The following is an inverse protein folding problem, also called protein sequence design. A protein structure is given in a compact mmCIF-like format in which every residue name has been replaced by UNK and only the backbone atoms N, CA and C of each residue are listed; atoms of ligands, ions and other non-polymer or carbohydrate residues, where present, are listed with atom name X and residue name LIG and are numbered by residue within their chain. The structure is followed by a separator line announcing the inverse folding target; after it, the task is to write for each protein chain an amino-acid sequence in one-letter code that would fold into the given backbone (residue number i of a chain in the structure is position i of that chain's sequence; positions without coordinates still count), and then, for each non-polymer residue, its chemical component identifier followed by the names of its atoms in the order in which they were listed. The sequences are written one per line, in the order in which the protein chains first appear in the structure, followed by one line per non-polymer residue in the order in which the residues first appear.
data_IF_089914086291
#
_entry.id   IF_089914086291
#
_cell.length_a   1.000
_cell.length_b   1.000
_cell.length_c   1.000
_cell.angle_alpha   90.00
_cell.angle_beta   90.00
_cell.angle_gamma   90.00
#
_symmetry.space_group_name_H-M   'P 1'
#
loop_
_entity.id
_entity.type
_entity.pdbx_description
1 polymer ?
#
# COMPACT_ATOMS: atom_id res chain seq x y z
N UNK A 1 -24.38 27.47 -14.23
CA UNK A 1 -24.12 26.45 -15.50
C UNK A 1 -23.06 25.28 -14.71
N UNK A 2 -23.49 24.32 -14.39
CA UNK A 2 -22.83 23.24 -13.73
C UNK A 2 -22.33 22.45 -15.22
N UNK A 3 -21.30 22.03 -15.45
CA UNK A 3 -20.77 21.12 -16.12
C UNK A 3 -20.77 19.44 -15.81
N UNK A 4 -21.98 18.94 -16.19
CA UNK A 4 -22.25 17.40 -15.49
C UNK A 4 -20.50 16.58 -16.57
N UNK A 5 -19.74 16.20 -15.40
CA UNK A 5 -18.71 15.59 -15.90
C UNK A 5 -19.47 14.10 -16.17
N UNK A 6 -19.54 13.90 -17.89
CA UNK A 6 -19.68 12.58 -18.17
C UNK A 6 -19.25 11.12 -18.06
N UNK A 7 -19.66 9.92 -18.02
CA UNK A 7 -19.57 8.79 -17.56
C UNK A 7 -17.84 8.56 -18.06
N UNK A 8 -16.91 8.07 -17.19
CA UNK A 8 -15.31 8.24 -17.81
C UNK A 8 -15.63 6.87 -18.45
N UNK A 9 -15.42 6.71 -19.67
CA UNK A 9 -15.41 5.11 -20.27
C UNK A 9 -13.80 4.18 -20.25
N UNK A 10 -14.33 3.48 -19.88
CA UNK A 10 -13.20 2.23 -19.75
C UNK A 10 -12.29 2.17 -20.90
N UNK A 11 -10.74 2.48 -21.27
CA UNK A 11 -9.59 2.58 -22.11
C UNK A 11 -9.83 0.73 -23.21
N UNK A 12 -9.58 1.01 -24.09
CA UNK A 12 -10.04 -0.13 -25.08
C UNK A 12 -8.74 -1.16 -24.41
N UNK A 13 -9.81 -2.67 -24.09
CA UNK A 13 -9.46 -3.60 -23.91
C UNK A 13 -9.50 -4.01 -22.08
N UNK A 14 -9.84 -3.09 -21.32
CA UNK A 14 -10.34 -3.09 -20.15
C UNK A 14 -11.92 -3.75 -20.07
N UNK A 15 -12.23 -4.49 -19.08
CA UNK A 15 -13.69 -4.76 -18.76
C UNK A 15 -14.39 -3.32 -18.27
N UNK A 16 -16.16 -3.71 -18.94
CA UNK A 16 -16.67 -2.39 -18.95
C UNK A 16 -17.41 -1.41 -17.74
N UNK A 17 -16.62 -2.20 -16.30
CA UNK A 17 -17.13 -1.61 -15.40
C UNK A 17 -15.69 -2.19 -14.48
N UNK A 18 -15.91 -1.10 -13.31
CA UNK A 18 -14.45 -1.28 -12.24
C UNK A 18 -14.83 -2.81 -11.61
N UNK A 19 -13.73 -3.65 -12.49
CA UNK A 19 -13.61 -5.23 -11.65
C UNK A 19 -13.08 -4.55 -9.89
N UNK A 20 -13.70 -4.64 -9.00
CA UNK A 20 -13.85 -4.12 -7.65
C UNK A 20 -12.46 -4.18 -7.70
N UNK A 21 -12.04 -3.22 -6.78
CA UNK A 21 -10.87 -2.37 -6.23
C UNK A 21 -9.90 -3.05 -6.43
N UNK A 22 -10.22 -4.75 -5.37
CA UNK A 22 -9.64 -5.92 -5.09
C UNK A 22 -9.16 -6.81 -6.29
N UNK A 23 -9.90 -6.91 -7.35
CA UNK A 23 -9.56 -7.49 -8.40
C UNK A 23 -8.49 -6.76 -8.90
N UNK A 24 -8.55 -5.73 -9.43
CA UNK A 24 -7.25 -5.16 -9.74
C UNK A 24 -6.06 -4.59 -8.99
N UNK A 25 -5.93 -5.08 -7.62
CA UNK A 25 -5.13 -4.81 -7.09
C UNK A 25 -4.39 -6.27 -6.60
N UNK A 26 -5.13 -7.47 -7.33
CA UNK A 26 -4.55 -8.28 -7.34
C UNK A 26 -4.05 -8.91 -8.65
N UNK A 27 -4.54 -8.48 -9.60
CA UNK A 27 -3.66 -8.21 -10.50
C UNK A 27 -2.21 -7.40 -10.85
N UNK A 28 -2.38 -6.78 -10.36
CA UNK A 28 -0.73 -5.61 -9.91
C UNK A 28 0.37 -6.35 -8.91
N UNK A 29 -0.09 -7.63 -7.87
CA UNK A 29 0.71 -8.02 -7.24
C UNK A 29 0.83 -7.59 -5.70
N UNK A 30 -1.05 -7.04 -5.43
CA UNK A 30 -0.95 -7.34 -4.35
C UNK A 30 -1.54 -8.74 -3.91
N UNK A 31 -1.42 -9.43 -2.41
CA UNK A 31 -2.33 -10.71 -2.78
C UNK A 31 -3.90 -10.77 -2.33
N UNK A 32 -4.13 -11.71 -2.45
CA UNK A 32 -5.96 -11.98 -1.84
C UNK A 32 -6.57 -10.64 -1.36
N UNK A 33 -7.59 -10.51 -1.14
CA UNK A 33 -8.15 -9.65 -0.47
C UNK A 33 -8.10 -10.26 0.60
N UNK A 34 -7.52 -9.33 2.07
CA UNK A 34 -7.68 -9.71 3.42
C UNK A 34 -8.38 -8.92 4.05
N UNK A 35 -9.23 -9.06 4.92
CA UNK A 35 -10.71 -8.38 5.31
C UNK A 35 -9.78 -7.03 5.67
N UNK A 36 -10.55 -5.98 5.50
CA UNK A 36 -10.89 -4.81 5.92
C UNK A 36 -10.03 -4.12 6.97
N UNK A 37 -9.78 -5.28 7.64
CA UNK A 37 -9.33 -5.02 8.63
C UNK A 37 -7.43 -5.62 8.74
N UNK A 38 -7.21 -6.28 7.97
CA UNK A 38 -5.99 -7.01 8.05
C UNK A 38 -4.91 -6.18 6.64
N UNK A 39 -3.69 -5.97 7.23
CA UNK A 39 -2.87 -5.31 6.21
C UNK A 39 -2.36 -6.68 5.13
N UNK A 40 -2.62 -5.89 3.89
CA UNK A 40 -2.27 -6.64 2.81
C UNK A 40 -0.63 -6.40 2.90
N UNK A 41 0.04 -7.70 2.50
CA UNK A 41 1.51 -7.05 2.02
C UNK A 41 1.86 -7.36 1.28
N UNK A 42 2.34 -6.45 0.17
CA UNK A 42 2.64 -6.31 -1.10
C UNK A 42 3.67 -7.49 -1.28
N UNK A 43 3.07 -8.10 -2.63
CA UNK A 43 4.27 -9.45 -3.33
C UNK A 43 5.42 -8.79 -4.38
N UNK A 44 4.72 -7.36 -5.00
CA UNK A 44 5.94 -6.99 -6.36
C UNK A 44 6.69 -6.30 -5.62
N UNK A 45 7.84 -5.48 -6.27
CA UNK A 45 9.08 -4.55 -6.10
C UNK A 45 8.92 -3.71 -4.86
N UNK A 46 9.50 -4.11 -3.96
CA UNK A 46 9.68 -3.17 -3.01
C UNK A 46 11.42 -2.14 -2.67
N UNK A 47 10.94 -0.97 -2.62
CA UNK A 47 12.09 0.18 -2.48
C UNK A 47 12.87 0.39 -1.40
N UNK A 48 14.06 0.92 -1.07
CA UNK A 48 14.78 0.63 0.00
C UNK A 48 14.20 0.93 1.26
N UNK A 49 13.04 2.17 0.97
CA UNK A 49 12.02 2.67 2.30
C UNK A 49 11.03 1.81 2.66
N UNK A 50 11.15 0.54 1.71
CA UNK A 50 9.97 -0.59 2.43
C UNK A 50 8.63 0.06 2.15
N UNK A 51 8.04 0.34 0.49
CA UNK A 51 7.28 1.00 -0.04
C UNK A 51 7.52 0.04 -1.13
N UNK A 52 6.02 -0.75 -1.41
CA UNK A 52 5.26 -1.04 -2.24
C UNK A 52 5.48 -0.26 -3.72
N UNK A 53 6.08 -0.84 -4.69
CA UNK A 53 6.05 -0.29 -6.35
C UNK A 53 5.69 -1.27 -7.53
N UNK A 54 5.90 -0.80 -8.10
CA UNK A 54 5.50 -1.57 -9.82
C UNK A 54 5.64 -0.46 -10.64
N UNK A 55 5.90 -0.83 -11.93
CA UNK A 55 6.28 -0.58 -13.01
C UNK A 55 4.68 -0.12 -13.75
N UNK A 56 4.36 0.75 -14.52
CA UNK A 56 2.98 1.33 -15.18
C UNK A 56 3.98 1.79 -16.34
N UNK A 57 3.24 1.27 -17.66
CA UNK A 57 3.59 2.29 -18.78
C UNK A 57 2.28 2.62 -19.70
N UNK A 58 1.78 3.43 -19.92
CA UNK A 58 0.76 3.78 -20.88
C UNK A 58 0.36 3.32 -22.50
N UNK A 59 -0.23 2.74 -22.73
CA UNK A 59 -0.49 1.75 -24.52
C UNK A 59 -1.47 2.41 -24.66
N UNK A 60 -1.93 3.12 -26.05
CA UNK A 60 -0.89 3.25 -27.14
C UNK A 60 -0.33 4.42 -26.90
N UNK A 61 0.28 5.30 -27.18
CA UNK A 61 0.51 7.00 -26.87
C UNK A 61 2.27 7.07 -26.40
N UNK A 62 2.51 8.31 -26.63
CA UNK A 62 3.99 8.80 -26.49
C UNK A 62 4.28 8.27 -24.61
N UNK A 63 5.47 7.20 -24.57
CA UNK A 63 5.27 6.54 -23.63
C UNK A 63 5.51 7.12 -22.32
N UNK A 64 4.19 7.65 -21.55
CA UNK A 64 4.44 7.82 -20.04
C UNK A 64 4.69 6.48 -19.24
N UNK A 65 5.70 5.91 -18.95
CA UNK A 65 6.14 5.52 -17.89
C UNK A 65 6.60 5.60 -16.67
N UNK A 66 6.51 4.95 -15.50
CA UNK A 66 7.15 5.47 -14.13
C UNK A 66 6.71 4.30 -13.29
N UNK A 67 7.44 4.39 -12.41
CA UNK A 67 7.67 3.99 -10.54
C UNK A 67 6.36 4.13 -10.12
N UNK A 68 5.18 3.61 -9.73
CA UNK A 68 4.02 3.86 -9.55
C UNK A 68 4.13 3.49 -8.09
N UNK A 69 3.87 3.90 -6.79
CA UNK A 69 3.44 3.60 -5.43
C UNK A 69 2.10 2.68 -5.49
N UNK A 70 2.36 1.40 -5.03
CA UNK A 70 1.27 0.49 -4.39
C UNK A 70 -0.21 1.33 -4.02
N UNK A 71 0.30 1.29 -2.82
CA UNK A 71 -0.44 1.96 -2.15
C UNK A 71 -0.88 3.27 -2.47
N UNK A 72 -0.56 4.01 -3.30
CA UNK A 72 -1.11 5.06 -3.84
C UNK A 72 -1.82 4.67 -4.65
N UNK A 73 -1.74 3.96 -5.81
CA UNK A 73 -2.29 3.06 -6.94
C UNK A 73 -3.74 2.73 -6.20
N UNK A 74 -3.73 1.98 -4.96
CA UNK A 74 -4.62 1.20 -4.66
C UNK A 74 -5.62 2.18 -4.39
N UNK A 75 -5.31 3.65 -3.24
CA UNK A 75 -5.97 4.66 -2.65
C UNK A 75 -6.75 4.54 -3.78
N UNK A 76 -6.30 5.47 -5.17
CA UNK A 76 -7.06 6.09 -5.99
C UNK A 76 -7.91 5.04 -6.39
N UNK A 77 -8.01 4.02 -6.89
CA UNK A 77 -8.79 2.77 -7.09
C UNK A 77 -9.57 2.83 -6.75
N UNK A 78 -9.33 2.79 -5.15
CA UNK A 78 -11.33 2.68 -4.42
C UNK A 78 -11.73 4.00 -4.01
N UNK A 79 -10.92 5.29 -4.09
CA UNK A 79 -11.43 6.83 -3.62
C UNK A 79 -11.46 7.36 -4.89
N UNK A 80 -11.13 7.18 -5.50
CA UNK A 80 -10.98 7.90 -6.84
C UNK A 80 -8.96 8.91 -6.63
N UNK A 81 -9.29 9.78 -7.81
CA UNK A 81 -7.75 10.74 -7.97
C UNK A 81 -7.55 11.57 -6.85
N UNK A 82 -6.84 11.94 -6.41
CA UNK A 82 -6.22 12.86 -5.36
C UNK A 82 -5.50 14.16 -6.33
N UNK A 83 -6.44 15.34 -6.73
CA UNK A 83 -5.90 16.23 -7.48
C UNK A 83 -4.87 16.30 -7.49
N UNK A 84 -4.45 17.01 -6.22
CA UNK A 84 -2.69 17.29 -6.09
C UNK A 84 -1.83 16.88 -4.96
N UNK A 85 -1.04 15.95 -5.59
CA UNK A 85 -0.19 15.63 -4.49
C UNK A 85 1.38 16.27 -4.26
N UNK A 86 1.58 17.01 -3.36
CA UNK A 86 3.23 17.76 -3.29
C UNK A 86 3.55 16.66 -2.29
N UNK A 87 5.24 17.22 -3.06
CA UNK A 87 6.53 15.94 -2.40
C UNK A 87 7.29 16.52 -0.84
N UNK A 88 7.01 17.67 -0.58
CA UNK A 88 8.12 18.35 -0.11
C UNK A 88 7.31 19.16 1.17
N UNK A 89 6.30 20.24 0.80
CA UNK A 89 5.57 21.25 1.61
C UNK A 89 4.89 20.42 3.20
N UNK A 90 5.07 21.21 4.02
CA UNK A 90 4.55 20.69 5.01
C UNK A 90 2.90 20.87 4.81
N UNK A 91 2.21 21.50 4.10
CA UNK A 91 1.01 21.22 4.04
C UNK A 91 0.55 20.61 2.55
N UNK A 92 1.40 19.42 2.23
CA UNK A 92 1.18 18.53 0.78
C UNK A 92 0.70 17.74 1.53
N UNK A 93 -0.57 17.38 0.61
CA UNK A 93 -1.48 15.93 0.92
C UNK A 93 -0.58 15.03 0.74
N UNK A 94 -0.46 14.26 1.33
CA UNK A 94 0.21 12.53 1.11
C UNK A 94 -0.48 11.87 1.87
N UNK A 95 -0.53 10.37 1.83
CA UNK A 95 -0.85 9.01 1.94
C UNK A 95 -0.12 8.69 3.84
N UNK A 96 -0.98 8.84 4.58
CA UNK A 96 -0.61 7.92 5.80
C UNK A 96 -0.93 7.24 6.03
N UNK A 97 0.29 5.77 6.57
CA UNK A 97 -0.16 4.40 7.26
C UNK A 97 -1.01 4.84 8.53
N UNK A 98 -1.99 4.57 8.81
CA UNK A 98 -2.58 3.95 10.02
C UNK A 98 -2.24 2.85 10.43
N UNK A 99 -1.92 1.42 9.76
CA UNK A 99 -1.44 0.54 10.15
C UNK A 99 0.41 0.53 10.87
N UNK A 100 0.88 1.40 10.46
CA UNK A 100 2.45 2.01 10.64
C UNK A 100 3.25 0.44 9.80
N UNK A 101 2.97 0.07 8.78
CA UNK A 101 3.67 -0.56 7.64
C UNK A 101 3.40 -0.52 6.22
N UNK A 102 4.47 0.53 6.17
CA UNK A 102 4.99 1.12 4.78
C UNK A 102 4.59 0.34 3.14
N UNK A 103 4.63 -1.02 3.50
CA UNK A 103 4.62 -2.20 2.87
C UNK A 103 2.80 -2.30 2.19
N UNK A 104 2.33 -2.05 3.26
CA UNK A 104 0.42 -2.70 2.92
C UNK A 104 0.38 -1.20 2.02
N UNK A 105 -0.71 -1.85 0.74
CA UNK A 105 -1.74 -1.21 -0.18
C UNK A 105 -3.09 -0.98 0.46
N UNK A 106 -3.27 -1.52 1.20
CA UNK A 106 -4.76 -1.64 2.09
C UNK A 106 -5.28 -0.36 1.80
N UNK A 107 -6.40 -0.01 0.95
CA UNK A 107 -7.16 1.30 0.96
C UNK A 107 -7.57 1.94 2.11
N UNK A 108 -8.18 0.92 2.55
CA UNK A 108 -8.55 0.89 4.85
C UNK A 108 -8.02 1.17 5.33
N UNK A 109 -6.41 1.15 5.13
CA UNK A 109 -5.21 1.11 6.61
C UNK A 109 -4.60 2.71 5.78
N UNK A 110 -4.94 3.41 4.34
CA UNK A 110 -4.82 4.92 4.49
C UNK A 110 -5.35 5.89 4.65
N UNK A 111 -4.96 6.96 5.09
CA UNK A 111 -5.51 8.13 5.60
C UNK A 111 -5.11 9.29 4.60
N UNK A 112 -5.78 10.27 3.55
CA UNK A 112 -5.15 11.01 3.05
C UNK A 112 -5.03 12.49 3.94
N UNK A 113 -3.69 12.79 4.36
CA UNK A 113 -3.07 13.94 5.21
C UNK A 113 -2.44 14.95 4.64
N UNK A 114 -1.51 15.48 5.53
CA UNK A 114 -0.44 16.15 5.29
C UNK A 114 0.74 16.05 6.07
N UNK A 115 1.87 16.28 5.25
CA UNK A 115 3.15 15.94 5.38
C UNK A 115 3.58 16.40 7.15
N UNK A 116 2.87 17.50 7.22
CA UNK A 116 3.06 17.88 8.96
C UNK A 116 2.59 16.93 9.73
N UNK A 117 1.25 16.51 9.16
CA UNK A 117 0.44 15.50 10.10
C UNK A 117 0.78 13.79 10.44
N UNK A 118 1.67 13.64 8.73
CA UNK A 118 2.42 12.24 8.92
C UNK A 118 3.85 11.96 10.04
N UNK A 119 4.18 13.54 9.52
CA UNK A 119 5.46 13.66 10.46
C UNK A 119 5.74 13.43 12.43
N UNK A 120 4.30 14.08 12.58
CA UNK A 120 3.75 14.27 13.87
C UNK A 120 3.76 13.18 14.53
N UNK A 121 2.63 12.03 13.67
CA UNK A 121 2.54 10.66 14.06
C UNK A 121 3.49 9.57 14.05
N UNK A 122 4.52 9.93 13.37
CA UNK A 122 5.91 9.06 12.75
C UNK A 122 6.71 8.74 14.23
N UNK A 123 6.42 9.55 15.27
CA UNK A 123 7.73 9.40 16.40
C UNK A 123 6.65 8.63 17.06
N UNK A 124 5.72 8.82 17.46
CA UNK A 124 4.74 8.01 18.37
C UNK A 124 4.68 6.46 18.12
N UNK A 125 4.49 6.11 16.66
CA UNK A 125 3.86 5.25 15.54
C UNK A 125 5.31 4.28 15.61
N UNK A 126 6.93 4.77 15.59
CA UNK A 126 8.20 4.39 15.33
C UNK A 126 8.26 3.71 17.08
N UNK A 127 8.22 4.45 18.10
CA UNK A 127 8.53 4.19 19.64
C UNK A 127 7.37 2.69 19.95
N UNK A 128 6.09 2.70 19.31
CA UNK A 128 5.36 1.81 19.94
C UNK A 128 5.86 0.48 19.86
N UNK A 129 6.42 -0.45 20.12
CA UNK A 129 7.11 -1.46 19.65
C UNK A 129 6.46 -2.85 19.39
N UNK A 130 5.31 -3.02 19.48
CA UNK A 130 3.94 -3.31 18.69
C UNK A 130 4.11 -3.47 17.39
N UNK A 131 4.20 -2.43 16.80
CA UNK A 131 4.07 -1.81 15.46
C UNK A 131 5.33 -2.48 15.11
N UNK A 132 4.82 -2.66 13.15
CA UNK A 132 6.00 -2.94 11.95
C UNK A 132 7.26 -1.98 12.11
N UNK A 133 6.85 -0.82 12.16
CA UNK A 133 7.47 0.71 12.35
C UNK A 133 8.72 0.38 13.46
N UNK A 134 8.90 -0.09 14.09
CA UNK A 134 9.87 -1.07 15.39
C UNK A 134 10.57 -1.68 15.09
N UNK A 135 10.58 -2.25 13.58
CA UNK A 135 11.10 -3.48 13.45
C UNK A 135 12.35 -3.71 13.12
N UNK A 136 13.43 -4.37 13.89
CA UNK A 136 14.88 -3.78 13.61
C UNK A 136 15.53 -4.51 12.61
N UNK A 137 14.64 -4.98 11.72
CA UNK A 137 15.36 -4.84 10.32
C UNK A 137 15.26 -3.47 9.49
N UNK A 138 14.29 -2.87 10.01
CA UNK A 138 13.32 -1.33 9.37
C UNK A 138 12.30 -1.85 8.38
N UNK A 139 11.81 -0.80 7.87
CA UNK A 139 10.67 -1.00 7.45
C UNK A 139 11.15 -1.70 5.72
N UNK A 140 11.89 -1.39 5.28
CA UNK A 140 12.24 -2.46 4.18
C UNK A 140 12.60 -4.23 4.36
N UNK A 141 13.34 -4.12 5.34
CA UNK A 141 13.91 -5.72 6.42
C UNK A 141 12.04 -6.04 6.24
N UNK A 142 11.24 -5.40 7.33
CA UNK A 142 9.86 -5.95 7.55
C UNK A 142 8.89 -6.17 6.16
N UNK A 143 8.83 -5.27 5.36
CA UNK A 143 8.19 -5.51 4.38
C UNK A 143 8.38 -6.94 3.41
N UNK A 144 9.88 -6.92 3.62
CA UNK A 144 10.44 -8.28 2.35
C UNK A 144 10.08 -9.72 3.10
N UNK A 145 10.46 -9.71 4.30
CA UNK A 145 10.07 -10.34 5.71
C UNK A 145 8.75 -10.73 5.77
N UNK A 146 7.50 -9.87 5.77
CA UNK A 146 6.02 -10.50 5.71
C UNK A 146 5.46 -10.47 4.46
N UNK A 147 6.47 -10.56 3.61
CA UNK A 147 6.10 -10.43 1.87
C UNK A 147 5.44 -12.40 1.33
N UNK A 148 4.60 -12.85 1.70
CA UNK A 148 4.08 -13.90 1.79
C UNK A 148 3.43 -14.19 0.60
N UNK A 149 3.90 -14.68 -0.35
CA UNK A 149 3.47 -15.37 -1.53
C UNK A 149 2.53 -16.94 -1.43
N UNK A 150 1.37 -15.98 -1.63
CA UNK A 150 -0.20 -17.76 -1.63
C UNK A 150 0.76 -18.60 -2.40
N UNK A 151 1.15 -19.87 -1.78
CA UNK A 151 1.43 -21.10 -2.79
C UNK A 151 -0.25 -21.20 -3.24
N UNK A 152 -0.32 -21.86 -4.31
CA UNK A 152 -2.15 -21.85 -4.98
C UNK A 152 -2.90 -22.72 -4.21
N UNK A 153 -2.40 -23.27 -2.83
CA UNK A 153 -3.55 -24.31 -2.02
C UNK A 153 -3.24 -23.28 -0.33
N UNK A 154 -2.85 -22.37 -0.32
CA UNK A 154 -2.41 -21.46 0.76
C UNK A 154 -3.64 -21.19 1.82
N UNK A 155 -4.24 -21.75 2.47
CA UNK A 155 -5.34 -21.04 3.52
C UNK A 155 -5.00 -19.59 4.63
N UNK A 156 -6.15 -18.65 4.22
CA UNK A 156 -5.65 -17.60 4.67
C UNK A 156 -4.83 -17.85 6.25
N UNK A 157 -5.47 -18.96 6.99
CA UNK A 157 -5.00 -18.43 8.60
C UNK A 157 -3.60 -19.33 8.40
N UNK A 158 -2.79 -19.66 7.66
CA UNK A 158 -1.23 -20.22 7.18
C UNK A 158 -0.66 -18.92 7.06
N UNK A 159 -1.13 -17.82 6.21
CA UNK A 159 -0.71 -16.68 5.17
C UNK A 159 -0.62 -15.94 6.74
N UNK A 160 -1.75 -15.72 7.96
CA UNK A 160 -1.59 -15.03 8.90
C UNK A 160 -0.89 -15.42 10.06
N UNK A 161 -0.65 -16.86 9.97
CA UNK A 161 0.50 -17.30 10.58
C UNK A 161 1.98 -16.55 10.47
N UNK A 162 2.00 -16.79 9.34
CA UNK A 162 3.57 -16.51 9.04
C UNK A 162 3.60 -15.25 8.61
N UNK A 163 2.74 -14.09 8.59
CA UNK A 163 3.18 -12.96 9.03
C UNK A 163 3.16 -12.55 10.10
N UNK A 164 2.27 -13.07 11.11
CA UNK A 164 2.34 -12.98 12.83
C UNK A 164 4.11 -13.43 13.17
N UNK A 165 4.00 -14.68 12.51
CA UNK A 165 5.73 -15.15 12.77
C UNK A 165 7.11 -14.13 12.03
N UNK A 166 6.48 -13.58 10.85
CA UNK A 166 7.58 -12.51 10.16
C UNK A 166 7.66 -11.54 11.15
N UNK A 167 6.27 -11.05 11.81
CA UNK A 167 6.91 -9.44 12.80
C UNK A 167 7.07 -9.66 14.13
N UNK A 168 7.36 -11.37 14.89
CA UNK A 168 7.65 -11.67 15.85
C UNK A 168 8.81 -11.72 15.91
N UNK A 169 9.76 -12.13 14.37
CA UNK A 169 11.03 -12.76 14.51
C UNK A 169 11.97 -10.62 14.20
N UNK A 170 10.99 -9.75 13.95
CA UNK A 170 11.89 -8.65 13.95
C UNK A 170 11.55 -7.70 15.00
N UNK A 171 10.56 -8.06 16.00
CA UNK A 171 10.30 -7.50 16.99
C UNK A 171 11.75 -7.17 17.78
N UNK A 172 11.74 -6.06 18.68
CA UNK A 172 13.34 -5.26 19.84
C UNK A 172 12.75 -6.27 20.72
N UNK A 173 13.93 -7.19 20.87
CA UNK A 173 14.74 -7.70 21.78
C UNK A 173 14.60 -7.15 23.15
N UNK A 174 12.96 -6.74 24.29
CA UNK A 174 13.24 -6.27 25.84
C UNK A 174 13.78 -6.79 26.38
N UNK A 175 14.97 -6.91 26.84
CA UNK A 175 15.64 -7.53 28.00
C UNK A 175 14.68 -7.00 29.30
N UNK A 176 13.67 -7.66 30.02
CA UNK A 176 13.62 -6.93 31.06
C UNK A 176 13.63 -8.40 32.05
#
# INVERSE_FOLDING_TARGET
MTLAAGPVLPLPGMPPVPVRSLEQLALIGAPQPRDETRCASWLGGVSPTGRGSFLAVSLPGPSRGGTVPANLFAYQLEYGIIPRLGWSGTGDAVLCHQCAFDGCPNPRHLRLGTNALNRSEYHPRHRDLSRPLADVRGTAGHTRAVRTGPSKQEGLEVIEERVLAAGTAGSPQTFW
#
